data_IF_755735077562
#
_entry.id   IF_755735077562
#
_cell.length_a   1.000
_cell.length_b   1.000
_cell.length_c   1.000
_cell.angle_alpha   90.00
_cell.angle_beta   90.00
_cell.angle_gamma   90.00
#
_symmetry.space_group_name_H-M   'P 1'
#
loop_
_entity.id
_entity.type
_entity.pdbx_description
1 polymer ?
#
# COMPACT_ATOMS: atom_id res chain seq x y z
N UNK A 1 34.83 7.11 52.54
CA UNK A 1 33.59 7.04 52.08
C UNK A 1 33.42 6.62 50.67
N UNK A 2 32.95 6.31 50.67
CA UNK A 2 32.72 5.78 49.32
C UNK A 2 31.97 6.13 48.67
N UNK A 3 31.39 6.38 47.62
CA UNK A 3 30.35 6.46 47.05
C UNK A 3 30.06 5.72 45.87
N UNK A 4 29.86 5.27 45.57
CA UNK A 4 29.15 4.33 44.81
C UNK A 4 28.04 4.92 43.70
N UNK A 5 28.60 6.01 42.74
CA UNK A 5 27.69 5.99 41.92
C UNK A 5 26.94 4.97 41.31
N UNK A 6 25.89 4.50 40.93
CA UNK A 6 25.38 3.80 40.26
C UNK A 6 24.75 4.45 39.31
N UNK A 7 25.01 3.92 38.13
CA UNK A 7 25.31 4.99 36.76
C UNK A 7 23.70 4.26 36.57
N UNK A 8 22.53 4.55 36.44
CA UNK A 8 21.51 3.81 35.91
C UNK A 8 21.72 3.77 34.42
N UNK A 9 21.72 2.46 33.93
CA UNK A 9 22.00 3.16 32.46
C UNK A 9 20.97 2.66 31.96
N UNK A 10 20.36 3.94 31.27
CA UNK A 10 18.55 3.88 30.73
C UNK A 10 18.75 3.00 29.60
N UNK A 11 18.14 1.33 29.63
CA UNK A 11 17.95 0.97 29.27
C UNK A 11 17.45 1.70 27.63
N UNK A 12 17.41 2.20 26.53
CA UNK A 12 16.70 2.61 25.66
C UNK A 12 16.19 1.51 24.62
N UNK A 13 15.59 0.97 25.08
CA UNK A 13 14.83 0.36 24.44
C UNK A 13 14.16 0.46 23.54
N UNK A 14 14.61 0.63 22.30
CA UNK A 14 14.19 0.85 20.71
C UNK A 14 13.44 -0.11 20.87
N UNK A 15 12.15 -0.27 20.67
CA UNK A 15 11.37 -1.17 20.39
C UNK A 15 11.21 -0.75 18.98
N UNK A 16 11.87 -1.21 18.18
CA UNK A 16 12.02 -1.03 16.85
C UNK A 16 10.91 -1.48 16.45
N UNK A 17 9.72 -1.23 15.85
CA UNK A 17 8.85 -1.17 15.85
C UNK A 17 8.51 -2.12 14.53
N UNK A 18 9.01 -3.16 14.75
CA UNK A 18 8.97 -4.40 13.65
C UNK A 18 8.29 -3.94 12.68
N UNK A 19 7.96 -3.57 12.07
CA UNK A 19 6.60 -3.99 11.86
C UNK A 19 6.55 -4.74 10.52
N UNK A 20 6.81 -5.36 10.90
CA UNK A 20 7.15 -6.46 9.93
C UNK A 20 6.41 -6.77 8.91
N UNK A 21 5.49 -6.21 8.36
CA UNK A 21 4.89 -6.19 7.92
C UNK A 21 4.87 -6.38 6.18
N UNK A 22 4.77 -6.67 5.74
CA UNK A 22 4.82 -6.71 4.89
C UNK A 22 3.94 -6.38 4.25
N UNK A 23 3.66 -6.06 3.39
CA UNK A 23 2.81 -4.79 3.07
C UNK A 23 3.55 -4.30 1.77
N UNK A 24 2.93 -3.39 1.30
CA UNK A 24 2.69 -2.82 -0.14
C UNK A 24 3.74 -1.73 0.47
N UNK A 25 5.21 -1.91 0.24
CA UNK A 25 5.76 -0.98 0.67
C UNK A 25 5.67 0.03 -0.64
N UNK A 26 5.30 0.25 -1.60
CA UNK A 26 4.61 1.84 -2.02
C UNK A 26 3.94 1.51 -3.09
N UNK A 27 3.11 3.03 -2.77
CA UNK A 27 2.16 2.51 -4.29
C UNK A 27 2.05 3.95 -4.94
N UNK A 28 1.08 4.29 -5.98
CA UNK A 28 0.93 4.88 -7.17
C UNK A 28 0.06 5.65 -7.03
N UNK A 29 -1.08 6.50 -7.02
CA UNK A 29 -0.52 6.99 -6.00
C UNK A 29 -0.04 7.13 -4.47
N UNK A 30 0.97 8.06 -3.83
CA UNK A 30 1.07 7.76 -2.81
C UNK A 30 -0.06 7.26 -1.43
N UNK A 31 -0.39 6.78 -0.36
CA UNK A 31 -1.47 6.28 0.32
C UNK A 31 -1.65 7.88 0.58
N UNK A 32 -2.94 8.59 0.76
CA UNK A 32 -2.88 9.73 1.35
C UNK A 32 -3.05 11.07 0.33
N UNK A 33 -2.08 10.82 -0.80
CA UNK A 33 -1.63 11.81 -1.75
C UNK A 33 -2.84 12.70 -2.73
N UNK A 34 -2.69 13.89 -2.94
CA UNK A 34 -3.38 14.65 -3.44
C UNK A 34 -2.89 14.84 -4.69
N UNK A 35 -3.19 14.64 -5.54
CA UNK A 35 -2.63 14.73 -7.19
C UNK A 35 -3.49 15.23 -7.91
N UNK A 36 -2.86 15.52 -8.95
CA UNK A 36 -3.56 16.34 -10.36
C UNK A 36 -3.94 15.45 -11.09
N UNK A 37 -3.96 14.36 -11.31
CA UNK A 37 -4.06 13.37 -12.14
C UNK A 37 -3.56 12.07 -11.79
N UNK A 38 -4.02 11.15 -12.41
CA UNK A 38 -3.86 9.67 -12.28
C UNK A 38 -3.46 9.42 -13.16
N UNK A 39 -2.44 8.63 -13.90
CA UNK A 39 -2.45 7.80 -15.17
C UNK A 39 -1.67 6.68 -15.18
N UNK A 40 -1.70 6.09 -13.73
CA UNK A 40 -1.37 4.52 -13.38
C UNK A 40 -1.53 4.32 -11.72
N UNK A 41 -1.82 3.22 -12.02
CA UNK A 41 -1.97 2.86 -10.14
C UNK A 41 -1.40 1.28 -10.28
N UNK A 42 -0.64 1.63 -9.38
CA UNK A 42 0.55 1.01 -9.26
C UNK A 42 1.03 0.34 -7.51
N UNK A 43 0.71 -0.83 -7.10
CA UNK A 43 1.41 -1.22 -5.53
C UNK A 43 2.64 -2.20 -6.14
N UNK A 44 3.61 -1.81 -4.99
CA UNK A 44 4.53 -2.28 -5.27
C UNK A 44 5.01 -3.26 -3.64
N UNK A 45 5.21 -4.61 -4.26
CA UNK A 45 5.32 -5.89 -3.17
C UNK A 45 6.64 -6.12 -2.45
N UNK A 46 6.49 -6.68 -1.38
CA UNK A 46 7.89 -7.21 -1.01
C UNK A 46 8.73 -8.19 -1.29
N UNK A 47 7.86 -8.77 -1.87
CA UNK A 47 7.64 -10.28 -2.29
C UNK A 47 6.83 -10.54 -3.37
N UNK A 48 6.88 -12.15 -4.64
CA UNK A 48 5.84 -11.95 -5.24
C UNK A 48 4.43 -12.01 -4.48
N UNK A 49 3.58 -11.47 -5.25
CA UNK A 49 2.40 -11.30 -5.23
C UNK A 49 1.29 -12.08 -5.75
N UNK A 50 0.86 -12.64 -5.91
CA UNK A 50 -0.73 -12.70 -7.37
C UNK A 50 -1.59 -12.13 -6.87
N UNK A 51 -2.21 -11.11 -7.20
CA UNK A 51 -3.51 -10.18 -6.93
C UNK A 51 -4.50 -10.78 -7.70
N UNK A 52 -5.90 -11.10 -7.21
CA UNK A 52 -6.72 -11.88 -7.45
C UNK A 52 -7.40 -10.92 -7.63
N UNK A 53 -7.97 -9.63 -6.77
CA UNK A 53 -8.78 -8.77 -7.05
C UNK A 53 -8.47 -7.63 -6.87
N UNK A 54 -8.66 -6.61 -7.47
CA UNK A 54 -8.25 -4.82 -7.42
C UNK A 54 -9.69 -3.94 -7.98
N UNK A 55 -10.06 -3.13 -7.01
CA UNK A 55 -11.20 -2.29 -7.17
C UNK A 55 -10.99 -1.31 -6.93
N UNK A 56 -11.38 0.24 -7.52
CA UNK A 56 -11.20 1.53 -7.25
C UNK A 56 -12.23 1.95 -6.74
N UNK A 57 -12.71 2.61 -6.40
CA UNK A 57 -13.97 3.70 -5.60
C UNK A 57 -13.74 4.86 -5.31
N UNK A 58 -14.78 5.39 -5.78
CA UNK A 58 -14.80 6.66 -5.71
C UNK A 58 -16.11 7.24 -4.80
N UNK A 59 -16.13 8.02 -3.63
CA UNK A 59 -17.08 7.72 -2.34
C UNK A 59 -18.24 6.52 -2.75
N UNK A 60 -17.31 5.32 -2.68
CA UNK A 60 -18.33 4.27 -2.85
C UNK A 60 -18.73 3.82 -4.03
N UNK A 61 -18.70 4.70 -4.71
CA UNK A 61 -18.85 3.96 -6.09
C UNK A 61 -18.01 3.19 -6.99
N UNK A 62 -18.13 2.00 -7.71
CA UNK A 62 -16.82 1.35 -8.25
C UNK A 62 -16.41 2.45 -9.66
N UNK A 63 -15.08 2.89 -9.59
CA UNK A 63 -14.80 3.08 -10.99
C UNK A 63 -13.94 2.40 -11.36
N UNK A 64 -14.00 1.84 -13.03
CA UNK A 64 -13.41 1.14 -14.02
C UNK A 64 -12.04 1.45 -13.96
N UNK A 65 -11.79 0.30 -13.73
CA UNK A 65 -10.14 0.25 -14.23
C UNK A 65 -9.35 -0.96 -15.20
N UNK A 66 -8.87 -0.60 -15.56
CA UNK A 66 -7.93 -1.82 -16.55
C UNK A 66 -6.70 -2.24 -16.29
N UNK A 67 -6.58 -3.72 -15.81
CA UNK A 67 -5.77 -4.13 -15.45
C UNK A 67 -4.61 -4.13 -16.35
N UNK A 68 -3.03 -4.16 -16.04
CA UNK A 68 -2.21 -4.71 -17.00
C UNK A 68 -1.40 -5.79 -16.02
N UNK A 69 -1.37 -5.82 -15.14
CA UNK A 69 -0.72 -7.27 -14.94
C UNK A 69 -1.82 -8.53 -14.72
N UNK A 70 -1.77 -9.47 -15.25
CA UNK A 70 -2.40 -10.32 -14.89
C UNK A 70 -2.64 -11.09 -13.81
N UNK A 71 -2.61 -12.26 -13.67
CA UNK A 71 -2.68 -13.21 -12.68
C UNK A 71 -1.75 -14.26 -12.23
N UNK A 72 -0.24 -13.77 -12.79
CA UNK A 72 0.40 -14.51 -12.26
C UNK A 72 1.28 -13.33 -10.98
N UNK A 73 2.06 -14.20 -10.36
CA UNK A 73 2.70 -13.54 -9.22
C UNK A 73 3.56 -12.91 -9.71
N UNK A 74 3.32 -11.50 -8.95
CA UNK A 74 4.68 -10.25 -9.14
C UNK A 74 4.70 -9.08 -8.11
N UNK A 75 5.78 -9.01 -8.57
CA UNK A 75 6.58 -7.50 -7.71
C UNK A 75 6.07 -6.80 -7.63
N UNK A 76 5.15 -5.90 -8.35
CA UNK A 76 4.27 -4.71 -8.82
C UNK A 76 3.53 -4.88 -9.42
N UNK A 77 2.08 -4.76 -9.03
CA UNK A 77 0.42 -4.74 -9.89
C UNK A 77 0.34 -3.25 -10.54
N UNK A 78 -0.27 -3.70 -11.51
CA UNK A 78 0.04 -1.79 -12.61
C UNK A 78 -1.53 -2.08 -13.14
N UNK A 79 -2.55 -1.23 -12.65
CA UNK A 79 -3.85 -1.08 -13.87
C UNK A 79 -3.69 0.59 -13.56
N UNK A 80 -4.70 0.85 -14.56
CA UNK A 80 -5.00 2.22 -15.30
C UNK A 80 -6.06 2.74 -15.81
N UNK A 81 -6.87 3.82 -14.99
CA UNK A 81 -7.97 3.74 -15.34
C UNK A 81 -8.62 3.89 -16.33
N UNK A 82 -10.27 3.50 -16.58
CA UNK A 82 -10.34 3.37 -18.07
C UNK A 82 -10.38 4.90 -18.26
N UNK A 83 -11.08 5.66 -17.50
CA UNK A 83 -11.10 7.22 -18.14
C UNK A 83 -10.30 8.31 -17.31
N UNK A 84 -10.40 9.23 -17.01
CA UNK A 84 -9.40 10.17 -16.62
C UNK A 84 -10.35 10.84 -15.39
N UNK A 85 -10.14 10.32 -14.30
CA UNK A 85 -10.44 10.24 -13.42
C UNK A 85 -10.76 12.11 -12.69
N UNK A 86 -12.21 12.31 -12.25
CA UNK A 86 -12.94 13.21 -12.04
C UNK A 86 -12.29 13.68 -10.75
N UNK A 87 -12.37 15.04 -10.35
CA UNK A 87 -11.73 15.09 -8.94
C UNK A 87 -12.81 14.55 -7.78
N UNK A 88 -12.29 13.77 -6.84
CA UNK A 88 -12.78 13.36 -5.70
C UNK A 88 -11.63 12.11 -4.67
N UNK A 89 -12.34 11.90 -4.00
CA UNK A 89 -11.47 10.99 -3.26
C UNK A 89 -11.84 9.52 -3.57
N UNK A 90 -10.62 8.66 -4.00
CA UNK A 90 -10.52 7.59 -4.52
C UNK A 90 -9.71 6.60 -3.37
N UNK A 91 -10.19 5.28 -3.33
CA UNK A 91 -9.51 4.48 -2.58
C UNK A 91 -9.30 2.54 -3.22
N UNK A 92 -8.31 2.64 -3.66
CA UNK A 92 -7.99 0.93 -4.51
C UNK A 92 -7.56 -0.16 -3.20
N UNK A 93 -8.62 -0.66 -3.07
CA UNK A 93 -8.62 -1.76 -2.31
C UNK A 93 -8.24 -3.10 -3.39
N UNK A 94 -7.34 -4.30 -2.85
CA UNK A 94 -6.81 -5.57 -3.20
C UNK A 94 -6.71 -6.66 -2.62
N UNK A 95 -6.75 -7.72 -3.10
CA UNK A 95 -6.70 -8.77 -1.95
C UNK A 95 -5.65 -10.06 -3.39
N UNK A 96 -5.36 -10.76 -2.57
CA UNK A 96 -4.22 -11.69 -3.58
C UNK A 96 -4.02 -12.99 -2.52
N UNK A 97 -3.15 -13.65 -3.22
CA UNK A 97 -2.38 -14.45 -2.37
C UNK A 97 -0.95 -14.66 -2.50
N UNK A 98 0.04 -14.72 -1.28
CA UNK A 98 1.27 -14.44 -1.61
C UNK A 98 1.90 -15.52 -1.93
N UNK A 99 3.39 -15.78 -2.14
CA UNK A 99 3.70 -16.92 -2.58
C UNK A 99 3.49 -18.14 -1.98
N UNK A 100 3.50 -18.17 -0.57
CA UNK A 100 3.49 -19.20 -0.04
C UNK A 100 1.85 -20.02 0.57
N UNK A 101 1.13 -19.24 -0.59
CA UNK A 101 -0.48 -19.66 -0.09
C UNK A 101 -1.23 -18.54 0.54
N UNK A 102 -0.83 -17.94 1.55
CA UNK A 102 -1.24 -17.02 2.63
C UNK A 102 -2.18 -16.26 1.49
N UNK A 103 -3.34 -15.53 2.06
CA UNK A 103 -4.47 -15.08 1.64
C UNK A 103 -3.78 -13.45 2.07
N UNK A 104 -4.14 -12.52 1.25
CA UNK A 104 -3.78 -11.07 1.63
C UNK A 104 -4.29 -10.13 1.00
N UNK A 105 -4.42 -9.07 1.54
CA UNK A 105 -5.00 -8.01 1.51
C UNK A 105 -4.68 -6.49 1.53
N UNK A 106 -4.91 -5.77 1.25
CA UNK A 106 -5.03 -4.19 1.49
C UNK A 106 -5.36 -3.11 0.53
N UNK A 107 -4.88 -2.34 0.40
CA UNK A 107 -5.61 -0.68 0.34
C UNK A 107 -4.89 0.68 0.13
N UNK A 108 -5.10 1.32 0.09
CA UNK A 108 -4.55 2.35 -0.13
C UNK A 108 -5.64 3.85 -1.01
N UNK A 109 -5.76 5.09 -0.72
CA UNK A 109 -6.40 6.66 -0.91
C UNK A 109 -5.58 7.06 -1.78
N UNK A 110 -6.50 8.18 -1.96
CA UNK A 110 -5.76 9.45 -2.60
C UNK A 110 -7.00 10.24 -3.43
N UNK A 111 -6.57 11.64 -3.24
CA UNK A 111 -7.70 12.84 -3.53
C UNK A 111 -7.08 12.71 -5.17
N UNK A 112 -7.94 13.21 -6.28
CA UNK A 112 -7.38 13.59 -7.29
C UNK A 112 -8.01 15.54 -7.16
N UNK A 113 -7.17 16.50 -6.94
CA UNK A 113 -7.46 17.29 -6.83
C UNK A 113 -8.23 18.57 -8.20
N UNK A 114 -9.04 19.64 -7.70
CA UNK A 114 -10.06 19.92 -8.90
C UNK A 114 -8.85 20.95 -9.80
#
# INVERSE_FOLDING_TARGET
MIRTTILALPLALLAGAAAAHTKTDATTPADGATVAEVEMLRIAFDAPMRVIAAALTRDGAEVAIERETGMEPVEAFHAVPAETLAPGTYRLDWRGMAADGHPMQGGFGFTVAE
#
